data_IF_339567037096
#
_entry.id   IF_339567037096
#
_cell.length_a   1.000
_cell.length_b   1.000
_cell.length_c   1.000
_cell.angle_alpha   90.00
_cell.angle_beta   90.00
_cell.angle_gamma   90.00
#
_symmetry.space_group_name_H-M   'P 1'
#
loop_
_entity.id
_entity.type
_entity.pdbx_description
1 polymer ?
#
# COMPACT_ATOMS: atom_id res chain seq x y z
N UNK A 1 10.84 -22.81 -16.19
CA UNK A 1 9.75 -22.22 -14.90
C UNK A 1 9.96 -20.61 -15.03
N UNK A 2 8.52 -19.89 -14.71
CA UNK A 2 8.31 -18.58 -15.74
C UNK A 2 8.33 -17.56 -13.93
N UNK A 3 8.82 -16.63 -13.94
CA UNK A 3 9.00 -15.85 -13.01
C UNK A 3 7.56 -16.11 -11.90
N UNK A 4 6.59 -15.97 -12.60
CA UNK A 4 5.07 -15.77 -12.32
C UNK A 4 5.13 -16.94 -11.00
N UNK A 5 5.73 -18.02 -10.82
CA UNK A 5 5.00 -19.00 -9.98
C UNK A 5 5.94 -18.87 -8.68
N UNK A 6 6.86 -17.75 -8.34
CA UNK A 6 7.77 -17.50 -7.11
C UNK A 6 7.22 -16.49 -6.22
N UNK A 7 5.94 -15.58 -6.34
CA UNK A 7 5.37 -15.08 -5.70
C UNK A 7 3.84 -15.80 -4.88
N UNK A 8 3.81 -16.27 -3.53
CA UNK A 8 2.69 -16.43 -2.85
C UNK A 8 1.85 -15.51 -3.25
N UNK A 9 0.24 -15.71 -2.69
CA UNK A 9 -0.75 -14.41 -2.76
C UNK A 9 -1.00 -13.65 -2.09
N UNK A 10 -0.09 -13.68 -1.18
CA UNK A 10 0.21 -12.34 -0.16
C UNK A 10 1.38 -12.48 0.58
N UNK A 11 1.76 -11.71 1.06
CA UNK A 11 3.05 -11.79 1.48
C UNK A 11 2.69 -10.77 2.90
N UNK A 12 3.22 -11.25 4.11
CA UNK A 12 3.11 -10.32 5.63
C UNK A 12 4.15 -9.62 5.47
N UNK A 13 4.30 -8.57 5.47
CA UNK A 13 4.95 -7.47 5.24
C UNK A 13 5.28 -6.72 7.13
N UNK A 14 4.78 -6.47 7.78
CA UNK A 14 4.55 -6.37 9.01
C UNK A 14 3.64 -6.86 9.65
N UNK A 15 3.31 -7.16 10.83
CA UNK A 15 2.41 -7.42 12.26
C UNK A 15 0.88 -6.95 11.62
N UNK A 16 0.30 -7.55 10.88
CA UNK A 16 -1.30 -7.45 10.33
C UNK A 16 -1.19 -6.82 8.93
N UNK A 17 0.10 -6.48 8.33
CA UNK A 17 -0.13 -5.95 6.92
C UNK A 17 0.35 -6.96 5.98
N UNK A 18 -0.86 -7.04 4.79
CA UNK A 18 -0.28 -7.67 3.56
C UNK A 18 0.02 -7.36 2.47
N UNK A 19 0.67 -7.33 1.67
CA UNK A 19 0.51 -7.23 0.28
C UNK A 19 0.65 -8.47 -0.87
N UNK A 20 -0.41 -8.27 -1.61
CA UNK A 20 -0.95 -9.53 -2.48
C UNK A 20 -1.26 -9.28 -3.70
N UNK A 21 -1.47 -10.40 -4.72
CA UNK A 21 -2.41 -10.06 -5.81
C UNK A 21 -3.86 -10.57 -5.65
N UNK A 22 -4.68 -10.31 -7.09
CA UNK A 22 -5.64 -10.33 -6.74
C UNK A 22 -6.46 -11.86 -6.21
N UNK A 23 -5.78 -13.03 -6.58
CA UNK A 23 -5.78 -14.41 -5.72
C UNK A 23 -5.86 -14.03 -4.33
N UNK A 24 -4.93 -13.18 -3.52
CA UNK A 24 -5.29 -12.47 -2.11
C UNK A 24 -6.18 -12.62 -1.37
N UNK A 25 -7.32 -11.65 -2.76
CA UNK A 25 -8.26 -10.77 -2.19
C UNK A 25 -9.68 -12.09 -2.10
N UNK A 26 -9.02 -13.38 -3.46
CA UNK A 26 -10.23 -14.42 -3.74
C UNK A 26 -10.04 -15.31 -2.39
N UNK A 27 -9.09 -15.70 -2.28
CA UNK A 27 -8.54 -16.44 -0.83
C UNK A 27 -9.34 -16.17 0.79
N UNK A 28 -8.90 -14.73 0.70
CA UNK A 28 -9.64 -13.91 1.75
C UNK A 28 -11.45 -14.73 1.74
N UNK A 29 -12.22 -14.62 0.51
CA UNK A 29 -13.63 -14.77 0.10
C UNK A 29 -13.34 -16.25 0.74
N UNK A 30 -13.04 -16.89 0.12
CA UNK A 30 -12.61 -18.64 0.65
C UNK A 30 -12.39 -18.85 1.86
N UNK A 31 -11.60 -18.25 3.08
CA UNK A 31 -11.35 -18.76 4.12
C UNK A 31 -12.43 -18.69 4.60
N UNK A 32 -13.44 -19.60 5.16
CA UNK A 32 -14.47 -19.86 6.21
C UNK A 32 -14.07 -19.55 7.53
N UNK A 33 -15.34 -18.96 8.19
CA UNK A 33 -15.66 -18.27 9.40
C UNK A 33 -14.68 -18.48 10.55
N UNK A 34 -13.82 -19.68 10.42
CA UNK A 34 -12.91 -19.97 11.68
C UNK A 34 -12.57 -19.00 12.60
N UNK A 35 -12.00 -18.18 12.20
CA UNK A 35 -10.80 -16.92 12.27
C UNK A 35 -11.78 -15.78 12.19
N UNK A 36 -12.10 -14.99 13.36
CA UNK A 36 -12.55 -13.49 13.72
C UNK A 36 -12.15 -13.04 13.06
N UNK A 37 -11.08 -12.79 12.48
CA UNK A 37 -10.09 -12.05 11.36
C UNK A 37 -11.12 -10.56 10.76
N UNK A 38 -11.26 -9.52 11.67
CA UNK A 38 -11.95 -8.43 10.76
C UNK A 38 -10.32 -7.77 9.52
N UNK A 39 -11.18 -7.93 8.51
CA UNK A 39 -10.12 -7.21 7.19
C UNK A 39 -10.83 -5.71 6.74
N UNK A 40 -8.95 -5.22 6.55
CA UNK A 40 -9.58 -4.10 5.73
C UNK A 40 -8.70 -4.01 4.51
N UNK A 41 -9.62 -4.05 3.41
CA UNK A 41 -8.75 -4.15 2.42
C UNK A 41 -8.68 -3.02 1.19
N UNK A 42 -7.92 -2.95 0.72
CA UNK A 42 -7.47 -1.52 0.08
C UNK A 42 -6.83 -2.36 -1.40
N UNK A 43 -8.11 -1.61 -2.38
CA UNK A 43 -7.76 -2.61 -3.67
C UNK A 43 -7.53 -1.55 -4.39
N UNK A 44 -6.25 -1.63 -5.58
CA UNK A 44 -5.75 -0.67 -6.63
C UNK A 44 -6.04 -1.58 -8.01
N UNK A 45 -6.89 -1.40 -8.31
CA UNK A 45 -7.54 -1.87 -9.59
C UNK A 45 -7.53 -0.71 -10.79
N UNK A 46 -7.27 -1.28 -12.03
CA UNK A 46 -8.58 -0.15 -13.08
C UNK A 46 -10.32 -0.32 -13.31
N UNK A 47 -10.91 0.47 -13.65
CA UNK A 47 -12.19 0.31 -13.55
C UNK A 47 -12.65 -1.08 -14.35
N UNK A 48 -12.14 -1.59 -15.53
CA UNK A 48 -12.20 -2.98 -16.03
C UNK A 48 -11.83 -4.23 -15.02
N UNK A 49 -11.23 -3.94 -14.34
CA UNK A 49 -9.98 -5.04 -13.36
C UNK A 49 -11.30 -5.11 -12.26
N UNK A 50 -12.43 -3.81 -11.91
CA UNK A 50 -12.99 -3.91 -10.92
C UNK A 50 -14.36 -4.69 -10.95
N UNK A 51 -14.97 -5.14 -12.49
CA UNK A 51 -16.21 -5.22 -12.59
C UNK A 51 -16.20 -6.91 -12.18
N UNK A 52 -17.25 -7.28 -11.41
CA UNK A 52 -17.45 -8.38 -10.96
C UNK A 52 -16.65 -8.72 -9.83
N UNK A 53 -15.70 -8.16 -9.39
CA UNK A 53 -15.07 -8.20 -7.84
C UNK A 53 -15.74 -7.79 -6.57
N UNK A 54 -16.09 -9.12 -5.93
CA UNK A 54 -17.16 -9.73 -5.36
C UNK A 54 -16.21 -9.50 -3.51
N UNK A 55 -16.57 -8.59 -2.99
CA UNK A 55 -16.02 -8.31 -1.32
C UNK A 55 -16.05 -10.13 -1.07
N UNK A 56 -15.00 -10.18 0.09
CA UNK A 56 -15.69 -11.29 1.52
C UNK A 56 -16.17 -10.59 2.30
N UNK A 57 -17.33 -11.92 2.91
CA UNK A 57 -17.98 -10.99 4.14
C UNK A 57 -17.28 -11.00 5.66
N UNK A 58 -15.88 -10.86 5.47
CA UNK A 58 -15.21 -10.55 6.85
C UNK A 58 -14.36 -9.11 6.46
N UNK A 59 -14.60 -8.25 5.43
CA UNK A 59 -14.30 -7.16 5.00
C UNK A 59 -14.82 -6.04 5.09
N UNK A 60 -14.37 -5.36 6.52
CA UNK A 60 -14.87 -4.35 7.30
C UNK A 60 -15.30 -3.35 6.68
N UNK A 61 -13.76 -2.70 6.19
CA UNK A 61 -14.19 -1.59 5.70
C UNK A 61 -13.02 -1.89 4.35
N UNK A 62 -13.39 -1.38 3.15
CA UNK A 62 -13.18 -1.25 1.54
C UNK A 62 -12.59 -0.47 1.09
N UNK A 63 -11.30 0.06 0.92
CA UNK A 63 -10.91 1.32 0.07
C UNK A 63 -10.23 1.05 -1.28
N UNK A 64 -11.14 1.52 -2.58
CA UNK A 64 -10.99 1.19 -3.89
C UNK A 64 -9.98 2.47 -4.45
N UNK A 65 -9.16 2.19 -4.74
CA UNK A 65 -8.04 3.00 -5.58
C UNK A 65 -7.94 2.82 -7.15
N UNK A 66 -8.78 3.90 -7.89
CA UNK A 66 -8.64 3.75 -9.58
C UNK A 66 -7.69 3.87 -10.40
N UNK A 67 -7.09 2.84 -10.47
CA UNK A 67 -5.80 2.95 -10.97
C UNK A 67 -5.41 2.45 -12.07
N UNK A 68 -4.90 2.27 -13.50
CA UNK A 68 -4.17 1.43 -14.35
C UNK A 68 -2.61 1.52 -13.99
N UNK A 69 -1.87 0.44 -14.14
CA UNK A 69 -0.50 0.56 -14.17
C UNK A 69 0.14 1.24 -15.15
N UNK A 70 0.21 2.24 -15.46
CA UNK A 70 0.39 3.19 -16.58
C UNK A 70 1.48 4.39 -16.29
N UNK A 71 2.34 4.83 -17.13
CA UNK A 71 3.28 6.03 -16.14
C UNK A 71 2.64 7.07 -16.25
N UNK A 72 1.40 7.42 -17.03
CA UNK A 72 0.84 8.97 -17.04
C UNK A 72 -0.05 8.67 -15.85
N UNK A 73 -0.26 7.99 -14.66
CA UNK A 73 -1.27 7.76 -13.83
C UNK A 73 -0.64 8.60 -12.52
N UNK A 74 -1.53 9.12 -11.82
CA UNK A 74 -0.54 9.65 -10.57
C UNK A 74 -1.21 9.25 -9.39
N UNK A 75 -0.98 8.53 -8.49
CA UNK A 75 -1.31 7.99 -7.41
C UNK A 75 -1.29 8.95 -6.09
N UNK A 76 -0.34 9.77 -6.34
CA UNK A 76 -0.12 10.53 -5.12
C UNK A 76 -1.55 11.56 -4.11
N UNK A 77 -2.47 11.51 -4.64
CA UNK A 77 -3.59 12.16 -4.47
C UNK A 77 -4.01 10.80 -3.55
N UNK A 78 -3.65 9.63 -3.70
CA UNK A 78 -4.44 8.79 -2.69
C UNK A 78 -3.58 7.96 -1.55
N UNK A 79 -2.22 8.71 -1.86
CA UNK A 79 -0.94 8.32 -0.70
C UNK A 79 -1.81 8.86 0.85
N UNK A 80 -2.14 9.76 1.12
CA UNK A 80 -2.71 10.10 2.45
C UNK A 80 -3.70 9.09 2.62
N UNK A 81 -4.85 9.13 2.14
CA UNK A 81 -6.08 8.51 2.19
C UNK A 81 -5.66 7.28 2.25
N UNK A 82 -4.55 6.47 1.42
CA UNK A 82 -4.30 5.16 1.72
C UNK A 82 -3.57 4.56 3.19
N UNK A 83 -2.57 5.45 3.67
CA UNK A 83 -2.05 5.56 4.74
C UNK A 83 -2.95 5.57 6.18
N UNK A 84 -4.39 7.04 5.82
CA UNK A 84 -4.83 6.63 7.07
C UNK A 84 -5.75 5.68 7.20
N UNK A 85 -6.28 4.87 6.04
CA UNK A 85 -7.10 3.87 6.09
C UNK A 85 -6.12 2.79 7.17
N UNK A 86 -4.77 1.97 6.17
CA UNK A 86 -4.37 1.06 6.93
C UNK A 86 -3.92 1.29 8.23
N UNK A 87 -3.05 2.50 8.28
CA UNK A 87 -3.03 3.24 9.71
C UNK A 87 -4.31 3.01 11.15
N UNK A 88 -5.09 3.32 10.44
CA UNK A 88 -6.02 3.53 11.67
C UNK A 88 -6.80 2.05 11.95
N UNK A 89 -6.66 0.61 10.59
CA UNK A 89 -7.31 -0.50 10.54
C UNK A 89 -6.35 -1.27 11.57
N UNK A 90 -4.87 -1.01 11.18
CA UNK A 90 -3.67 -1.54 12.12
C UNK A 90 -3.69 -0.97 13.94
N UNK A 91 -4.26 0.34 13.68
CA UNK A 91 -4.16 0.82 15.27
C UNK A 91 -5.46 -0.20 16.06
N UNK A 92 -6.53 -0.10 15.31
CA UNK A 92 -7.83 -1.40 15.99
C UNK A 92 -7.21 -3.17 15.95
N UNK A 93 -6.07 -3.17 15.82
CA UNK A 93 -5.72 -4.91 15.52
C UNK A 93 -6.10 -5.56 14.61
N UNK A 94 -6.77 -4.82 13.60
CA UNK A 94 -7.24 -5.55 12.13
C UNK A 94 -6.28 -5.29 11.41
N UNK A 95 -6.31 -7.02 10.41
CA UNK A 95 -5.75 -7.08 9.94
C UNK A 95 -5.42 -6.43 8.05
N UNK A 96 -4.78 -5.67 7.66
CA UNK A 96 -4.81 -5.16 6.04
C UNK A 96 -4.18 -6.04 4.90
N UNK A 97 -5.08 -5.78 4.24
CA UNK A 97 -4.77 -6.56 2.54
C UNK A 97 -4.40 -5.05 2.01
N UNK A 98 -3.33 -5.18 1.04
CA UNK A 98 -3.10 -4.31 0.01
C UNK A 98 -2.74 -4.67 -1.30
N UNK A 99 -3.43 -4.65 -2.15
CA UNK A 99 -3.88 -5.62 -3.34
C UNK A 99 -3.69 -5.00 -4.58
N UNK A 100 -3.75 -5.32 -5.72
CA UNK A 100 -3.58 -5.08 -7.20
C UNK A 100 -3.79 -6.55 -7.84
N UNK A 101 -3.87 -6.57 -9.18
CA UNK A 101 -3.88 -7.27 -10.23
C UNK A 101 -2.76 -8.63 -10.19
N UNK A 102 -1.64 -7.87 -9.89
CA UNK A 102 -0.44 -8.59 -9.86
C UNK A 102 0.64 -8.74 -8.28
N UNK A 103 -0.18 -7.95 -7.59
CA UNK A 103 0.79 -7.71 -6.31
C UNK A 103 1.72 -7.11 -6.63
N UNK A 104 2.62 -6.70 -7.78
CA UNK A 104 3.99 -6.33 -8.17
C UNK A 104 3.79 -4.70 -8.06
N UNK A 105 3.19 -3.80 -8.79
CA UNK A 105 3.40 -2.35 -8.89
C UNK A 105 2.32 -1.34 -8.19
N UNK A 106 1.20 -1.43 -8.40
CA UNK A 106 0.40 -0.53 -7.67
C UNK A 106 0.54 -0.76 -6.27
N UNK A 107 0.12 -1.87 -6.28
CA UNK A 107 0.03 -2.08 -4.90
C UNK A 107 0.68 -1.92 -3.54
N UNK A 108 2.22 -2.32 -4.51
CA UNK A 108 3.30 -2.40 -3.82
C UNK A 108 3.79 -0.70 -3.46
N UNK A 109 3.54 0.38 -4.39
CA UNK A 109 3.51 1.64 -4.35
C UNK A 109 2.91 2.58 -3.71
N UNK A 110 1.70 1.77 -3.11
CA UNK A 110 0.90 2.10 -2.19
C UNK A 110 1.11 1.47 -0.43
N UNK A 111 1.25 0.23 -0.59
CA UNK A 111 2.16 0.09 0.75
C UNK A 111 3.89 0.52 0.70
N UNK A 112 4.52 1.12 -0.27
CA UNK A 112 5.21 1.80 0.18
C UNK A 112 5.17 3.39 0.50
N UNK A 113 4.59 4.25 0.25
CA UNK A 113 3.83 5.36 0.52
C UNK A 113 3.41 5.37 1.87
N UNK A 114 2.24 4.29 2.64
CA UNK A 114 2.39 3.97 3.89
C UNK A 114 3.28 3.69 5.04
N UNK A 115 4.59 2.98 4.72
CA UNK A 115 6.06 3.04 4.97
C UNK A 115 6.71 4.41 5.10
N UNK A 116 6.82 5.23 3.99
CA UNK A 116 7.34 6.01 3.91
C UNK A 116 6.21 7.45 5.19
N UNK A 117 4.98 7.21 4.89
CA UNK A 117 4.87 8.35 5.74
C UNK A 117 4.51 7.93 7.38
N UNK A 118 4.48 6.13 7.71
CA UNK A 118 4.25 5.94 9.20
C UNK A 118 6.21 5.96 9.65
N UNK A 119 6.88 5.82 9.33
CA UNK A 119 7.85 5.81 9.50
C UNK A 119 9.29 6.26 9.38
N UNK A 120 8.94 7.82 8.48
CA UNK A 120 9.70 8.62 8.16
C UNK A 120 11.11 8.55 7.38
N UNK A 121 10.93 7.18 6.75
CA UNK A 121 11.99 6.56 5.59
C UNK A 121 11.77 7.11 4.14
N UNK A 122 12.90 6.78 3.27
CA UNK A 122 13.02 7.22 1.95
C UNK A 122 12.22 6.62 1.01
N UNK A 123 12.33 6.45 -0.17
CA UNK A 123 11.25 5.57 -0.91
C UNK A 123 12.04 4.25 -1.37
N UNK A 124 13.77 4.62 -1.62
CA UNK A 124 14.37 3.60 -1.45
C UNK A 124 14.07 2.36 -0.40
N UNK A 125 14.15 2.77 1.04
CA UNK A 125 14.59 2.17 2.34
C UNK A 125 13.12 1.32 2.09
N UNK A 126 11.84 2.24 1.77
CA UNK A 126 10.75 1.42 1.57
C UNK A 126 10.25 0.53 1.03
N UNK A 127 10.92 0.54 -0.02
CA UNK A 127 10.88 -0.90 -0.96
C UNK A 127 11.75 -1.83 -1.05
N UNK A 128 12.54 -1.48 -0.31
CA UNK A 128 13.49 -2.39 0.47
C UNK A 128 13.33 -3.17 1.43
N UNK A 129 12.52 -2.56 2.09
CA UNK A 129 11.97 -3.66 3.05
C UNK A 129 10.92 -4.58 2.37
N UNK A 130 9.73 -3.82 1.80
CA UNK A 130 8.61 -4.67 0.84
C UNK A 130 9.54 -5.82 0.30
N UNK A 131 10.66 -5.33 -0.56
CA UNK A 131 11.27 -6.76 -1.29
C UNK A 131 11.72 -7.65 -0.36
N UNK A 132 12.02 -7.68 1.17
CA UNK A 132 12.67 -8.58 1.88
C UNK A 132 11.59 -9.91 1.81
N UNK A 133 10.02 -9.05 1.88
CA UNK A 133 9.47 -9.96 2.33
C UNK A 133 8.56 -10.65 0.59
N UNK A 134 8.57 -9.54 -0.06
CA UNK A 134 7.90 -9.79 -1.45
C UNK A 134 9.08 -9.73 -2.50
N UNK A 135 9.39 -10.57 -3.13
CA UNK A 135 10.60 -10.31 -4.04
C UNK A 135 10.06 -10.15 -5.44
N UNK A 136 9.09 -10.25 -6.17
CA UNK A 136 8.42 -9.66 -7.41
C UNK A 136 8.30 -8.13 -7.46
N UNK A 137 7.78 -7.57 -6.41
CA UNK A 137 7.63 -6.14 -6.43
C UNK A 137 8.75 -5.04 -7.24
N UNK A 138 7.89 -4.59 -7.74
CA UNK A 138 8.84 -3.25 -9.67
C UNK A 138 7.71 -2.82 -9.37
N UNK A 139 7.43 -1.36 -8.35
CA UNK A 139 6.40 -0.03 -8.99
C UNK A 139 7.15 0.73 -10.58
N UNK A 140 6.46 0.95 -11.30
CA UNK A 140 7.09 1.32 -12.51
C UNK A 140 7.50 2.60 -12.27
N UNK A 141 8.37 3.45 -13.13
CA UNK A 141 8.84 4.43 -13.01
C UNK A 141 8.89 5.74 -12.50
N UNK A 142 7.39 5.77 -12.92
CA UNK A 142 6.42 7.54 -12.46
C UNK A 142 6.03 6.89 -11.30
N UNK A 143 5.49 5.69 -10.50
CA UNK A 143 5.32 5.27 -9.54
C UNK A 143 6.59 5.82 -8.35
N UNK A 144 7.80 4.67 -8.72
CA UNK A 144 9.23 5.30 -7.86
C UNK A 144 9.48 6.46 -7.80
N UNK A 145 9.43 8.00 -8.74
CA UNK A 145 8.91 8.93 -9.10
C UNK A 145 8.17 9.87 -8.08
N UNK A 146 6.81 9.32 -7.63
CA UNK A 146 5.88 9.92 -6.84
C UNK A 146 6.04 9.35 -5.08
N UNK A 147 6.39 8.45 -5.26
CA UNK A 147 6.96 7.74 -3.77
C UNK A 147 8.57 8.63 -3.84
N UNK A 148 9.53 8.94 -4.34
CA UNK A 148 10.24 9.87 -3.53
C UNK A 148 10.11 11.56 -3.40
N UNK A 149 9.18 11.70 -4.20
CA UNK A 149 8.77 12.86 -3.92
C UNK A 149 8.07 13.24 -2.66
N UNK A 150 6.87 12.20 -2.79
CA UNK A 150 6.61 11.65 -1.08
C UNK A 150 7.19 11.79 0.02
N UNK A 151 8.54 11.18 0.03
CA UNK A 151 9.58 10.94 1.07
C UNK A 151 9.94 12.38 0.95
N UNK A 152 10.52 12.93 0.37
CA UNK A 152 11.12 14.33 0.15
C UNK A 152 10.38 15.36 1.12
N UNK A 153 9.12 15.53 0.56
CA UNK A 153 7.83 16.83 1.28
C UNK A 153 7.70 16.10 2.43
N UNK A 154 7.88 14.83 2.96
CA UNK A 154 7.78 14.29 4.31
C UNK A 154 8.68 14.56 5.39
N UNK A 155 9.91 14.24 4.73
CA UNK A 155 11.01 14.58 5.39
C UNK A 155 11.29 16.12 5.90
N UNK A 156 10.70 17.28 4.68
CA UNK A 156 10.68 18.59 4.82
C UNK A 156 9.73 18.88 6.22
N UNK A 157 8.93 18.12 6.17
CA UNK A 157 7.88 18.68 7.32
C UNK A 157 8.13 18.31 8.61
N UNK A 158 9.53 16.66 8.90
CA UNK A 158 9.95 16.67 10.17
C UNK A 158 10.79 17.32 10.51
N UNK A 159 11.13 18.76 9.73
CA UNK A 159 11.98 19.25 10.57
C UNK A 159 11.06 20.48 11.37
N UNK A 160 11.40 20.86 12.44
CA UNK A 160 10.90 21.49 13.36
C UNK A 160 11.72 23.07 12.78
N UNK A 161 10.34 23.79 11.79
CA UNK A 161 10.86 25.30 11.75
C UNK A 161 11.81 25.92 12.49
N UNK A 162 13.22 26.01 12.01
CA UNK A 162 13.97 27.02 12.75
C UNK A 162 12.95 28.55 12.91
N UNK A 163 13.10 28.67 13.86
CA UNK A 163 12.34 30.15 14.35
C UNK A 163 13.27 30.77 13.78
N UNK A 164 12.65 32.25 12.88
CA UNK A 164 13.27 33.54 12.51
C UNK A 164 13.75 33.84 13.72
N UNK A 165 15.07 34.67 13.91
CA UNK A 165 16.12 34.84 14.87
C UNK A 165 14.84 36.34 15.08
N UNK A 166 13.93 37.09 15.72
CA UNK A 166 13.16 38.09 16.02
C UNK A 166 14.26 39.25 15.82
N UNK A 167 13.84 40.21 14.91
CA UNK A 167 15.05 41.33 14.79
C UNK A 167 14.25 42.38 15.79
N UNK A 168 15.09 42.54 17.20
CA UNK A 168 14.61 43.60 17.60
C UNK A 168 14.96 44.23 17.94
N UNK A 169 13.90 45.33 17.89
CA UNK A 169 14.26 46.83 17.66
C UNK A 169 15.38 47.40 18.39
#
# INVERSE_FOLDING_TARGET
MTDADCCPFADCISQGLYLGDLRAMTSLAQAEAEEQAEWCVVTVLSERDLVGLSLPRHVDHHLVIRADDDLAVDLTPEFARAHAAIASALARGKSVLVHCMAGISRSATIAAAHLILERGIDAPAALAVLRRHRRCIGPNAAFRRQLKDLAEANAARAVPGVAEPQRGL
#
